data_IF_845132773697
#
_entry.id   IF_845132773697
#
_cell.length_a   1.000
_cell.length_b   1.000
_cell.length_c   1.000
_cell.angle_alpha   90.00
_cell.angle_beta   90.00
_cell.angle_gamma   90.00
#
_symmetry.space_group_name_H-M   'P 1'
#
loop_
_entity.id
_entity.type
_entity.pdbx_description
1 polymer ?
#
# COMPACT_ATOMS: atom_id res chain seq x y z
N UNK A 1 -9.32 -59.17 4.58
CA UNK A 1 -10.63 -59.24 3.75
C UNK A 1 -10.86 -57.70 3.79
N UNK A 2 -10.60 -56.80 2.99
CA UNK A 2 -11.19 -55.32 3.25
C UNK A 2 -12.13 -55.71 2.77
N UNK A 3 -13.77 -54.95 2.64
CA UNK A 3 -14.87 -54.88 2.45
C UNK A 3 -14.78 -54.09 1.77
N UNK A 4 -15.08 -53.82 0.01
CA UNK A 4 -14.67 -53.22 -1.06
C UNK A 4 -15.81 -51.95 -0.90
N UNK A 5 -15.98 -51.31 -0.53
CA UNK A 5 -16.81 -49.58 -0.67
C UNK A 5 -17.98 -49.66 -1.36
N UNK A 6 -19.14 -50.00 -0.91
CA UNK A 6 -20.36 -49.61 -1.34
C UNK A 6 -20.62 -48.20 -1.38
N UNK A 7 -20.09 -47.52 -2.03
CA UNK A 7 -20.61 -46.16 -1.57
C UNK A 7 -21.86 -45.97 -2.24
N UNK A 8 -22.85 -45.57 -1.44
CA UNK A 8 -24.32 -45.63 -1.42
C UNK A 8 -24.55 -44.31 -2.75
N UNK A 9 -25.02 -44.52 -3.54
CA UNK A 9 -25.51 -43.53 -4.72
C UNK A 9 -25.66 -42.22 -4.23
N UNK A 10 -26.21 -41.52 -2.88
CA UNK A 10 -26.73 -40.67 -2.58
C UNK A 10 -25.45 -40.33 -2.47
N UNK A 11 -24.21 -40.72 -1.78
CA UNK A 11 -22.59 -39.92 -1.18
C UNK A 11 -22.07 -39.62 -2.50
N UNK A 12 -22.36 -40.26 -3.35
CA UNK A 12 -21.37 -40.25 -4.83
C UNK A 12 -22.37 -38.84 -5.51
N UNK A 13 -23.39 -38.63 -5.61
CA UNK A 13 -24.17 -37.21 -5.30
C UNK A 13 -23.64 -35.98 -4.81
N UNK A 14 -23.83 -35.82 -3.51
CA UNK A 14 -23.31 -35.31 -2.48
C UNK A 14 -21.93 -34.84 -2.56
N UNK A 15 -20.95 -35.43 -2.91
CA UNK A 15 -19.52 -35.06 -3.23
C UNK A 15 -19.42 -34.27 -4.82
N UNK A 16 -20.29 -34.77 -5.87
CA UNK A 16 -20.23 -34.23 -6.66
C UNK A 16 -20.59 -32.75 -6.94
N UNK A 17 -21.74 -32.83 -5.86
CA UNK A 17 -21.99 -31.35 -5.58
C UNK A 17 -21.17 -30.11 -4.77
N UNK A 18 -20.82 -31.29 -4.04
CA UNK A 18 -19.60 -30.45 -3.33
C UNK A 18 -18.08 -30.08 -3.67
N UNK A 19 -18.26 -30.99 -4.66
CA UNK A 19 -16.82 -30.84 -5.80
C UNK A 19 -16.85 -29.73 -6.95
N UNK A 20 -18.37 -29.48 -7.62
CA UNK A 20 -18.37 -28.30 -8.31
C UNK A 20 -18.84 -26.89 -7.90
N UNK A 21 -19.63 -27.29 -6.78
CA UNK A 21 -19.82 -25.89 -5.82
C UNK A 21 -18.70 -25.23 -5.53
N UNK A 22 -17.12 -26.08 -4.58
CA UNK A 22 -15.91 -25.39 -4.58
C UNK A 22 -15.19 -25.12 -5.89
N UNK A 23 -15.51 -25.80 -7.24
CA UNK A 23 -14.97 -25.22 -8.25
C UNK A 23 -15.80 -23.88 -8.51
N UNK A 24 -16.52 -23.64 -8.67
CA UNK A 24 -17.13 -22.37 -9.19
C UNK A 24 -16.79 -21.32 -7.92
N UNK A 25 -16.77 -21.21 -7.15
CA UNK A 25 -16.19 -20.71 -6.42
C UNK A 25 -14.62 -20.10 -6.35
N UNK A 26 -14.08 -21.10 -6.90
CA UNK A 26 -12.55 -21.03 -7.37
C UNK A 26 -12.35 -20.18 -8.41
N UNK A 27 -13.46 -20.75 -9.17
CA UNK A 27 -13.36 -19.74 -10.00
C UNK A 27 -14.04 -18.40 -10.43
N UNK A 28 -14.43 -18.37 -9.49
CA UNK A 28 -15.46 -16.49 -9.38
C UNK A 28 -13.73 -15.85 -8.40
N UNK A 29 -13.01 -16.42 -7.26
CA UNK A 29 -11.69 -15.63 -6.78
C UNK A 29 -10.54 -15.72 -8.09
N UNK A 30 -10.81 -16.84 -8.98
CA UNK A 30 -9.52 -16.65 -9.35
C UNK A 30 -9.80 -15.72 -11.04
N UNK A 31 -10.85 -15.36 -11.40
CA UNK A 31 -11.84 -14.25 -12.00
C UNK A 31 -11.90 -13.23 -11.76
N UNK A 32 -12.22 -12.97 -10.28
CA UNK A 32 -12.35 -11.50 -9.70
C UNK A 32 -11.48 -11.20 -9.74
N UNK A 33 -9.58 -11.74 -9.58
CA UNK A 33 -8.21 -10.96 -9.32
C UNK A 33 -8.70 -10.11 -8.09
N UNK A 34 -8.64 -11.07 -7.34
CA UNK A 34 -8.91 -10.40 -5.96
C UNK A 34 -7.46 -10.31 -5.13
N UNK A 35 -7.20 -8.75 -5.24
CA UNK A 35 -6.13 -8.43 -4.60
C UNK A 35 -5.07 -8.84 -5.01
N UNK A 36 -4.47 -8.27 -6.30
CA UNK A 36 -2.54 -7.90 -5.67
C UNK A 36 -2.94 -7.09 -4.44
N UNK A 37 -2.26 -7.62 -3.67
CA UNK A 37 -2.05 -6.85 -2.62
C UNK A 37 -0.86 -5.64 -2.42
N UNK A 38 -1.01 -4.95 -2.65
CA UNK A 38 -0.42 -3.60 -2.79
C UNK A 38 0.63 -3.35 -1.10
N UNK A 39 1.76 -2.98 -1.58
CA UNK A 39 2.82 -2.83 -0.28
C UNK A 39 2.50 -1.68 0.43
N UNK A 40 1.14 -0.72 0.07
CA UNK A 40 0.83 -0.52 0.96
C UNK A 40 -0.49 -0.84 1.66
N UNK A 41 -1.12 -1.51 1.08
CA UNK A 41 -2.26 -2.64 1.75
C UNK A 41 -1.61 -3.06 2.74
N UNK A 42 -0.52 -4.19 2.74
CA UNK A 42 0.39 -4.41 3.65
C UNK A 42 0.92 -3.58 4.94
N UNK A 43 1.31 -2.72 4.51
CA UNK A 43 1.82 -2.14 5.44
C UNK A 43 0.55 -1.61 6.38
N UNK A 44 -0.54 -0.99 5.55
CA UNK A 44 -1.33 -0.95 7.16
C UNK A 44 -2.49 -2.06 7.74
N UNK A 45 -2.58 -2.92 6.99
CA UNK A 45 -2.86 -4.16 7.62
C UNK A 45 -2.07 -4.46 8.65
N UNK A 46 -0.57 -4.40 8.65
CA UNK A 46 0.48 -4.92 9.78
C UNK A 46 -0.34 -3.72 10.86
N UNK A 47 -0.03 -2.31 10.49
CA UNK A 47 -0.20 -1.39 11.09
C UNK A 47 -1.30 -1.42 12.26
N UNK A 48 -2.41 -2.13 11.12
CA UNK A 48 -3.96 -1.78 12.21
C UNK A 48 -3.87 -3.07 13.31
N UNK A 49 -2.82 -4.08 12.75
CA UNK A 49 -3.41 -5.72 13.55
C UNK A 49 -2.13 -5.66 14.41
N UNK A 50 -1.10 -4.91 14.46
CA UNK A 50 -0.09 -4.51 15.70
C UNK A 50 -0.75 -3.74 16.43
N UNK A 51 -1.21 -2.62 15.81
CA UNK A 51 -2.10 -1.27 17.02
C UNK A 51 -3.58 -1.89 17.67
N UNK A 52 -4.25 -3.51 17.66
CA UNK A 52 -5.08 -3.98 18.62
C UNK A 52 -4.40 -5.39 18.58
N UNK A 53 -3.58 -5.55 19.33
CA UNK A 53 -3.24 -6.28 19.76
C UNK A 53 -2.78 -6.56 20.78
N UNK A 54 -2.87 -7.46 22.03
CA UNK A 54 -3.04 -7.11 23.11
C UNK A 54 -1.87 -7.60 23.51
N UNK A 55 -0.98 -8.35 22.73
CA UNK A 55 0.15 -8.65 22.66
C UNK A 55 1.61 -7.72 22.57
N UNK A 56 2.77 -8.09 23.26
CA UNK A 56 3.47 -7.28 23.12
C UNK A 56 3.69 -6.56 21.30
N UNK A 57 4.28 -5.50 21.21
CA UNK A 57 4.54 -4.87 19.82
C UNK A 57 5.08 -5.84 19.02
N UNK A 58 6.45 -6.20 19.86
CA UNK A 58 7.22 -6.85 18.84
C UNK A 58 6.84 -8.18 18.16
N UNK A 59 5.73 -8.63 18.81
CA UNK A 59 5.39 -10.07 18.15
C UNK A 59 4.49 -9.79 16.66
N UNK A 60 4.68 -8.60 16.18
CA UNK A 60 3.93 -8.36 15.00
C UNK A 60 4.49 -7.35 14.30
N UNK A 61 5.87 -7.57 13.61
CA UNK A 61 6.76 -6.71 12.89
C UNK A 61 5.61 -6.00 11.83
N UNK A 62 5.68 -4.81 11.57
CA UNK A 62 5.61 -3.58 10.77
C UNK A 62 6.27 -4.35 9.31
N UNK A 63 5.12 -4.23 8.41
CA UNK A 63 5.51 -4.73 6.78
C UNK A 63 5.49 -3.41 6.34
N UNK A 64 6.53 -2.35 6.98
CA UNK A 64 6.36 -0.84 5.94
C UNK A 64 7.15 -0.92 5.06
N UNK A 65 7.42 -0.93 3.65
CA UNK A 65 8.23 -0.45 2.84
C UNK A 65 8.20 1.07 2.63
N UNK A 66 9.63 1.46 2.47
CA UNK A 66 9.74 2.81 1.79
C UNK A 66 9.46 2.98 -0.01
N UNK A 67 8.88 3.90 0.04
CA UNK A 67 8.21 4.03 -1.60
C UNK A 67 9.51 4.74 -1.73
N UNK A 68 9.99 4.86 -3.10
CA UNK A 68 10.43 5.75 -3.94
C UNK A 68 10.30 6.18 -5.18
N UNK A 69 9.96 7.35 -4.78
CA UNK A 69 9.18 8.21 -6.17
C UNK A 69 10.03 9.44 -6.61
N UNK A 70 10.13 9.85 -8.18
CA UNK A 70 10.45 10.15 -8.37
C UNK A 70 9.62 11.25 -9.74
N UNK A 71 9.52 12.64 -9.26
CA UNK A 71 8.74 13.45 -10.23
C UNK A 71 9.54 14.06 -11.47
N UNK A 72 9.09 13.72 -12.70
CA UNK A 72 9.46 14.07 -13.88
C UNK A 72 8.70 14.95 -15.42
N UNK A 73 8.85 15.35 -15.70
CA UNK A 73 8.65 15.39 -17.11
C UNK A 73 8.63 14.88 -18.07
N UNK A 74 9.74 14.69 -18.35
CA UNK A 74 10.59 13.69 -19.67
C UNK A 74 10.28 11.91 -19.56
N UNK A 75 9.76 11.83 -18.00
CA UNK A 75 9.61 9.96 -17.72
C UNK A 75 11.23 9.78 -17.17
N UNK A 76 12.02 10.28 -17.21
CA UNK A 76 13.42 9.95 -16.96
C UNK A 76 13.61 10.35 -15.27
N UNK A 77 14.73 9.83 -14.67
CA UNK A 77 15.07 9.73 -13.28
C UNK A 77 16.25 9.73 -12.98
N UNK A 78 17.85 10.26 -13.40
CA UNK A 78 18.56 9.98 -12.99
C UNK A 78 19.17 10.52 -11.70
N UNK A 79 18.09 10.98 -10.65
CA UNK A 79 18.64 11.37 -9.43
C UNK A 79 19.04 10.03 -8.36
N UNK A 80 17.96 9.31 -8.43
CA UNK A 80 17.76 8.24 -7.77
C UNK A 80 17.74 6.48 -8.59
N UNK A 81 18.37 5.63 -7.84
CA UNK A 81 18.38 4.38 -8.30
C UNK A 81 16.79 3.55 -8.55
N UNK A 82 16.19 3.29 -9.27
CA UNK A 82 14.78 2.41 -9.71
C UNK A 82 14.41 3.12 -8.92
N UNK A 83 13.36 4.60 -9.38
CA UNK A 83 12.53 4.92 -8.36
C UNK A 83 11.05 4.58 -9.23
N UNK A 84 10.25 4.62 -8.69
CA UNK A 84 8.71 4.39 -9.55
C UNK A 84 8.71 6.53 -10.09
N UNK A 85 8.75 6.67 -11.58
CA UNK A 85 8.26 7.85 -12.07
C UNK A 85 6.50 8.70 -12.37
N UNK A 86 6.66 9.13 -11.83
CA UNK A 86 5.49 9.69 -12.21
C UNK A 86 5.63 11.28 -12.87
N UNK A 87 5.17 10.82 -14.05
CA UNK A 87 4.86 11.87 -15.24
C UNK A 87 4.41 13.36 -14.86
N UNK A 88 4.68 14.11 -14.42
CA UNK A 88 4.35 15.81 -14.61
C UNK A 88 4.62 16.86 -15.50
N UNK A 89 3.44 17.56 -15.76
CA UNK A 89 3.72 18.96 -16.79
C UNK A 89 3.51 19.99 -15.97
N UNK A 90 2.66 20.21 -14.81
CA UNK A 90 2.81 21.42 -14.18
C UNK A 90 2.96 21.76 -12.47
N UNK A 91 2.70 22.75 -11.88
CA UNK A 91 2.99 22.57 -10.37
C UNK A 91 1.92 22.37 -9.90
N UNK A 92 0.53 22.50 -10.32
CA UNK A 92 -0.56 21.67 -9.26
C UNK A 92 -0.40 20.15 -9.43
N UNK A 93 -0.06 19.21 -10.67
CA UNK A 93 0.63 17.68 -10.55
C UNK A 93 1.22 17.63 -9.97
N UNK A 94 1.94 18.63 -9.73
CA UNK A 94 3.65 17.96 -8.49
C UNK A 94 2.70 17.66 -7.18
N UNK A 95 1.90 19.29 -6.68
CA UNK A 95 1.51 19.25 -5.73
C UNK A 95 0.14 18.20 -5.29
N UNK A 96 -0.49 18.16 -6.50
CA UNK A 96 -1.32 17.16 -6.57
C UNK A 96 -0.79 15.57 -5.97
N UNK A 97 0.51 15.17 -7.00
CA UNK A 97 0.89 14.26 -6.56
C UNK A 97 1.70 14.08 -4.77
N UNK A 98 2.40 15.26 -4.60
CA UNK A 98 2.71 15.22 -3.15
C UNK A 98 1.76 14.88 -2.53
N UNK A 99 0.67 15.55 -2.62
CA UNK A 99 -0.55 15.24 -1.42
C UNK A 99 -1.09 14.13 -1.65
N UNK A 100 -1.18 13.61 -2.78
CA UNK A 100 -2.15 12.25 -2.89
C UNK A 100 -0.87 11.13 -2.11
N UNK A 101 0.42 10.80 -1.97
CA UNK A 101 1.16 10.10 -1.29
C UNK A 101 1.19 10.76 0.03
N UNK A 102 0.94 11.52 0.86
CA UNK A 102 0.64 12.34 2.21
C UNK A 102 -0.40 11.68 2.39
N UNK A 103 -1.50 11.82 1.95
CA UNK A 103 -2.63 10.53 1.93
C UNK A 103 -2.65 9.64 2.17
N UNK A 104 -2.11 8.96 1.19
CA UNK A 104 -1.58 7.82 1.14
C UNK A 104 -0.77 7.46 2.63
N UNK A 105 0.25 7.52 2.74
CA UNK A 105 1.11 7.45 3.70
C UNK A 105 -0.03 7.86 5.33
N UNK A 106 -0.69 9.41 5.24
CA UNK A 106 -1.25 9.23 6.48
C UNK A 106 -2.49 7.93 6.85
N UNK A 107 -3.05 7.43 5.46
CA UNK A 107 -4.04 6.37 5.31
C UNK A 107 -3.43 5.02 6.12
N UNK A 108 -2.35 4.58 5.34
CA UNK A 108 -1.34 3.45 6.11
C UNK A 108 -1.17 3.42 7.47
N UNK A 109 -1.00 4.46 8.43
CA UNK A 109 -0.89 4.60 9.65
C UNK A 109 -1.98 4.84 10.56
N UNK A 110 -3.35 4.50 10.06
CA UNK A 110 -4.07 4.48 10.72
C UNK A 110 -4.78 5.91 11.01
N UNK A 111 -4.35 6.42 10.17
CA UNK A 111 -4.99 8.51 10.43
C UNK A 111 -4.83 8.82 11.64
N UNK A 112 -3.87 8.62 12.33
CA UNK A 112 -3.66 8.94 14.10
C UNK A 112 -4.54 8.29 14.98
N UNK A 113 -5.17 7.86 14.30
CA UNK A 113 -6.04 6.74 15.43
C UNK A 113 -5.85 5.17 15.74
N UNK A 114 -4.48 5.01 15.32
CA UNK A 114 -4.04 4.00 15.72
C UNK A 114 -2.93 4.06 16.38
N UNK A 115 -2.58 3.45 17.81
CA UNK A 115 -1.38 2.98 18.29
C UNK A 115 -0.62 1.95 18.35
N UNK A 116 0.22 2.14 17.37
CA UNK A 116 0.88 0.67 16.59
C UNK A 116 2.84 0.62 16.99
N UNK A 117 3.11 1.75 17.87
CA UNK A 117 4.14 1.79 18.50
C UNK A 117 4.58 1.52 20.23
N UNK A 118 3.31 2.44 20.50
CA UNK A 118 3.32 2.46 22.01
C UNK A 118 2.29 1.53 22.21
N UNK A 119 1.97 1.41 23.68
CA UNK A 119 1.21 0.82 24.81
C UNK A 119 0.03 1.68 24.91
N UNK A 120 -1.31 1.68 25.01
CA UNK A 120 -2.48 2.29 25.32
C UNK A 120 -1.94 3.02 26.79
N UNK A 121 -1.68 2.69 27.56
CA UNK A 121 -1.29 3.06 28.89
C UNK A 121 0.48 4.07 28.70
N UNK A 122 0.95 3.87 27.75
CA UNK A 122 2.46 4.79 27.36
C UNK A 122 2.34 4.64 25.93
N UNK A 123 1.91 6.32 25.77
CA UNK A 123 1.85 6.24 24.23
C UNK A 123 3.17 7.03 23.83
N UNK A 124 3.67 6.02 22.51
CA UNK A 124 5.32 6.57 21.99
C UNK A 124 4.73 7.31 20.74
N UNK A 125 5.70 8.42 20.49
CA UNK A 125 5.79 9.22 19.19
C UNK A 125 6.66 8.77 18.80
N UNK A 126 6.54 8.34 17.55
CA UNK A 126 7.24 7.95 15.89
C UNK A 126 7.27 8.55 15.13
N UNK A 127 7.96 9.06 14.24
CA UNK A 127 7.63 9.74 12.38
C UNK A 127 8.28 8.64 11.96
N UNK A 128 7.46 7.85 11.30
CA UNK A 128 7.60 6.80 10.01
C UNK A 128 7.79 7.58 8.50
N UNK A 129 8.80 7.48 7.90
CA UNK A 129 9.06 7.66 6.40
C UNK A 129 8.27 6.99 5.65
N UNK A 130 6.93 7.24 4.89
CA UNK A 130 6.55 6.66 3.79
C UNK A 130 7.23 6.59 2.70
N UNK A 131 7.77 7.39 2.28
CA UNK A 131 8.22 8.17 0.59
C UNK A 131 9.13 8.56 0.97
N UNK A 132 10.03 8.48 -0.24
CA UNK A 132 11.26 9.20 -0.73
C UNK A 132 10.85 10.12 -1.82
N UNK A 133 11.06 11.32 -1.69
CA UNK A 133 10.08 11.75 -3.40
C UNK A 133 11.73 12.57 -3.89
N UNK A 134 11.83 12.61 -5.44
CA UNK A 134 13.11 13.73 -5.89
C UNK A 134 12.07 14.01 -6.68
N UNK A 135 12.47 15.42 -6.96
CA UNK A 135 12.74 15.96 -8.90
C UNK A 135 13.77 15.82 -9.65
N UNK A 136 13.00 15.46 -10.73
CA UNK A 136 14.21 15.07 -12.08
C UNK A 136 14.63 16.66 -12.17
N UNK A 137 16.00 16.71 -12.83
CA UNK A 137 15.92 17.83 -13.26
C UNK A 137 15.64 18.76 -14.54
N UNK A 138 14.45 17.66 -15.16
CA UNK A 138 13.59 18.37 -16.00
C UNK A 138 12.56 19.02 -15.36
N UNK A 139 11.58 18.84 -13.98
CA UNK A 139 11.09 19.67 -12.95
C UNK A 139 11.48 20.64 -12.64
N UNK A 140 12.87 21.12 -12.40
CA UNK A 140 13.40 21.44 -11.93
C UNK A 140 13.32 23.22 -12.73
N UNK A 141 14.07 22.98 -14.19
CA UNK A 141 14.09 23.51 -15.61
C UNK A 141 12.88 23.72 -16.05
N UNK A 142 12.18 23.36 -16.10
CA UNK A 142 10.81 24.11 -17.24
C UNK A 142 9.48 24.26 -15.99
N UNK A 143 9.61 23.62 -15.24
CA UNK A 143 8.37 23.82 -13.80
C UNK A 143 8.91 25.11 -13.16
N UNK A 144 9.93 24.91 -12.42
CA UNK A 144 10.42 25.47 -11.72
C UNK A 144 11.23 26.97 -12.09
N UNK A 145 11.18 27.12 -13.43
CA UNK A 145 11.91 27.74 -14.12
C UNK A 145 13.42 27.93 -13.86
N UNK A 146 13.97 27.07 -13.15
CA UNK A 146 15.72 26.66 -12.95
C UNK A 146 15.56 27.34 -11.18
N UNK A 147 15.17 28.15 -10.85
CA UNK A 147 15.32 28.86 -9.11
C UNK A 147 15.52 27.43 -8.43
N UNK A 148 14.55 26.58 -8.75
CA UNK A 148 14.82 24.94 -8.14
C UNK A 148 13.99 25.11 -6.90
N UNK A 149 13.72 25.93 -6.25
CA UNK A 149 12.70 26.17 -4.87
C UNK A 149 11.46 25.99 -5.11
N UNK A 150 11.29 24.36 -4.67
CA UNK A 150 10.16 23.97 -4.16
C UNK A 150 9.29 25.01 -2.73
N UNK A 151 8.31 25.44 -2.78
CA UNK A 151 7.57 26.28 -2.00
C UNK A 151 6.76 25.64 -1.36
N UNK A 152 6.99 25.44 0.29
CA UNK A 152 6.32 24.35 0.93
C UNK A 152 4.60 25.15 1.53
N UNK A 153 5.17 26.10 1.03
CA UNK A 153 3.47 27.51 1.33
C UNK A 153 2.97 27.27 0.44
N UNK A 154 3.08 27.26 -0.84
CA UNK A 154 2.52 26.69 -1.73
C UNK A 154 1.67 25.31 -1.56
N UNK A 155 2.47 24.35 -1.35
CA UNK A 155 2.03 23.02 -1.35
C UNK A 155 0.88 22.88 -0.06
N UNK A 156 1.05 23.71 1.29
CA UNK A 156 0.53 23.85 2.28
C UNK A 156 -0.96 24.69 2.19
N UNK A 157 -0.74 25.69 0.84
CA UNK A 157 -2.00 26.35 0.71
C UNK A 157 -3.13 25.16 -0.49
N UNK A 158 -2.85 23.89 -0.96
CA UNK A 158 -2.71 23.34 -1.95
C UNK A 158 -3.77 22.27 -1.28
N UNK A 159 -3.21 21.33 -0.12
CA UNK A 159 -3.98 20.92 1.12
C UNK A 159 -5.06 21.28 1.52
#
# INVERSE_FOLDING_TARGET
MFKKGELTTQQIVILIILVVSFAVILFFIFRLNLGKETEQDICHNSVITRGKSILPTDTFPLQCKREYLCLSVDGSCEVMTKPDVIKVETKDEIYQALADQLAECWWMFGEGKVNYVGSEVIPDLQCSICDMIAFDDSVKKEIFNGTGEFDKKELYNYL
#
